data_IF_024021575456
#
_entry.id   IF_024021575456
#
_cell.length_a   1.000
_cell.length_b   1.000
_cell.length_c   1.000
_cell.angle_alpha   90.00
_cell.angle_beta   90.00
_cell.angle_gamma   90.00
#
_symmetry.space_group_name_H-M   'P 1'
#
loop_
_entity.id
_entity.type
_entity.pdbx_description
1 polymer ?
#
# COMPACT_ATOMS: atom_id res chain seq x y z
N UNK A 1 0.71 -8.05 21.41
CA UNK A 1 -0.29 -7.97 20.63
C UNK A 1 -0.26 -6.61 20.34
N UNK A 2 0.01 -5.36 19.81
CA UNK A 2 -1.08 -3.88 20.40
C UNK A 2 -2.31 -4.31 19.39
N UNK A 3 -2.84 -3.19 19.76
CA UNK A 3 -4.34 -2.79 18.95
C UNK A 3 -4.25 -2.24 17.99
N UNK A 4 -4.68 -2.12 16.62
CA UNK A 4 -4.53 -1.94 15.49
C UNK A 4 -4.79 -0.69 15.17
N UNK A 5 -5.26 0.41 16.32
CA UNK A 5 -5.42 1.25 16.33
C UNK A 5 -4.07 2.74 17.03
N UNK A 6 -2.85 1.52 17.53
CA UNK A 6 -1.31 2.52 17.31
C UNK A 6 -0.54 2.46 16.16
N UNK A 7 -0.93 1.58 15.13
CA UNK A 7 -0.27 1.92 13.95
C UNK A 7 -0.79 2.44 13.20
N UNK A 8 -0.30 3.55 12.18
CA UNK A 8 -0.99 4.21 11.08
C UNK A 8 -0.21 3.19 9.59
N UNK A 9 -2.11 2.85 9.38
CA UNK A 9 -1.82 1.59 8.39
C UNK A 9 -2.10 2.62 6.78
N UNK A 10 -2.14 3.88 6.98
CA UNK A 10 -1.60 4.62 5.80
C UNK A 10 -0.15 4.84 5.43
N UNK A 11 0.44 5.32 6.40
CA UNK A 11 1.99 5.41 6.34
C UNK A 11 2.66 3.76 6.16
N UNK A 12 2.15 2.87 6.91
CA UNK A 12 2.66 1.18 6.57
C UNK A 12 2.39 0.87 4.52
N UNK A 13 1.17 1.61 4.67
CA UNK A 13 0.54 1.00 3.08
C UNK A 13 1.29 1.86 1.95
N UNK A 14 2.00 2.92 2.19
CA UNK A 14 2.65 3.67 1.76
C UNK A 14 4.55 3.28 1.46
N UNK A 15 4.74 2.84 2.77
CA UNK A 15 5.99 2.10 2.50
C UNK A 15 6.11 0.86 1.91
N UNK A 16 4.62 -0.12 1.99
CA UNK A 16 4.82 -1.28 1.31
C UNK A 16 4.72 -0.68 -0.10
N UNK A 17 4.49 0.42 -0.87
CA UNK A 17 4.05 0.55 -2.08
C UNK A 17 5.56 1.38 -2.25
N UNK A 18 6.26 1.86 -1.88
CA UNK A 18 7.77 2.41 -2.44
C UNK A 18 8.51 1.95 -2.83
N UNK A 19 8.91 1.41 -3.79
CA UNK A 19 9.59 1.37 -4.74
C UNK A 19 11.18 1.59 -5.29
N UNK A 20 11.83 1.79 -4.14
CA UNK A 20 13.28 2.38 -4.03
C UNK A 20 13.95 1.84 -3.83
N UNK A 21 14.86 1.88 -5.40
CA UNK A 21 15.49 1.33 -6.82
C UNK A 21 17.12 1.35 -6.13
N UNK A 22 17.19 1.74 -5.05
CA UNK A 22 18.88 1.22 -4.68
C UNK A 22 18.72 1.50 -3.09
N UNK A 23 17.63 0.69 -2.65
CA UNK A 23 17.96 0.80 -0.81
C UNK A 23 18.29 2.14 -0.03
N UNK A 24 18.34 2.78 -0.62
CA UNK A 24 18.96 4.11 -0.44
C UNK A 24 18.05 4.55 1.32
N UNK A 25 17.05 4.34 1.22
CA UNK A 25 16.41 4.27 2.44
C UNK A 25 15.13 2.86 2.86
N UNK A 26 14.67 2.92 4.01
CA UNK A 26 13.72 2.04 4.50
C UNK A 26 12.88 2.31 5.30
N UNK A 27 11.85 2.05 5.85
CA UNK A 27 10.65 2.18 6.66
C UNK A 27 10.93 1.50 7.81
N UNK A 28 10.83 1.45 8.66
CA UNK A 28 11.01 0.32 9.88
C UNK A 28 10.32 0.73 10.74
N UNK A 29 9.12 -0.04 11.59
CA UNK A 29 8.38 0.09 12.33
C UNK A 29 9.28 -0.28 13.99
N UNK A 30 8.36 0.79 15.01
CA UNK A 30 8.78 0.62 16.15
C UNK A 30 7.71 -0.66 17.00
N UNK A 31 7.94 -2.35 17.27
CA UNK A 31 6.96 -2.70 17.75
C UNK A 31 6.37 -2.40 18.75
N UNK A 32 6.89 -1.78 19.65
CA UNK A 32 6.22 -1.30 21.04
C UNK A 32 5.09 -0.37 21.01
N UNK A 33 5.38 0.74 19.99
CA UNK A 33 4.73 1.97 20.18
C UNK A 33 3.79 2.21 18.34
N UNK A 34 4.31 1.38 17.37
CA UNK A 34 4.00 1.61 15.78
C UNK A 34 4.44 2.57 15.30
N UNK A 35 5.37 2.80 16.00
CA UNK A 35 5.83 4.07 15.32
C UNK A 35 6.99 4.06 13.88
N UNK A 36 6.79 4.54 13.10
CA UNK A 36 7.30 4.36 11.35
C UNK A 36 8.71 5.16 11.30
N UNK A 37 9.74 4.51 11.12
CA UNK A 37 10.98 5.32 11.70
C UNK A 37 11.51 5.21 10.14
N UNK A 38 12.62 6.07 9.37
CA UNK A 38 13.40 6.17 8.18
C UNK A 38 14.15 6.14 8.52
N UNK A 39 14.68 4.88 8.21
CA UNK A 39 16.22 4.68 7.83
C UNK A 39 16.81 5.20 6.64
N UNK A 40 18.04 5.64 6.68
CA UNK A 40 18.62 5.64 5.17
C UNK A 40 19.89 5.58 5.46
N UNK A 41 20.45 5.13 4.18
CA UNK A 41 22.21 4.53 4.16
C UNK A 41 23.79 5.53 4.38
N UNK A 42 23.33 6.74 4.24
CA UNK A 42 23.91 7.87 4.51
C UNK A 42 23.93 8.06 5.72
N UNK A 43 22.40 8.20 6.56
CA UNK A 43 21.85 9.04 7.69
C UNK A 43 21.76 8.20 8.90
N UNK A 44 21.65 7.08 8.55
CA UNK A 44 21.33 5.74 9.69
C UNK A 44 19.50 6.56 10.13
N UNK A 45 19.03 6.05 11.71
CA UNK A 45 17.97 6.33 11.40
C UNK A 45 18.02 7.95 12.34
N UNK A 46 18.84 8.59 12.67
CA UNK A 46 18.95 10.10 13.27
C UNK A 46 19.48 11.09 11.79
N UNK A 47 19.48 10.50 10.39
CA UNK A 47 20.20 11.56 9.55
C UNK A 47 21.57 11.92 9.53
N UNK A 48 22.50 11.46 10.34
CA UNK A 48 23.75 11.71 11.15
C UNK A 48 24.64 10.95 11.14
N UNK A 49 24.22 9.76 11.96
CA UNK A 49 24.93 8.84 12.45
C UNK A 49 24.54 7.76 11.36
N UNK A 50 25.47 7.22 10.16
CA UNK A 50 25.38 5.54 9.50
C UNK A 50 25.09 4.75 10.70
N UNK A 51 24.50 4.00 10.31
CA UNK A 51 24.16 2.45 11.29
C UNK A 51 23.40 1.74 10.03
N UNK A 52 23.94 0.46 10.42
CA UNK A 52 23.70 -0.93 9.56
C UNK A 52 22.11 -0.99 9.76
N UNK A 53 21.89 -1.49 8.73
CA UNK A 53 20.29 -1.91 8.75
C UNK A 53 20.23 -3.03 9.48
N UNK A 54 21.41 -4.32 9.13
CA UNK A 54 21.11 -4.88 9.92
C UNK A 54 21.44 -5.16 11.54
N UNK A 55 22.20 -3.94 11.84
CA UNK A 55 21.91 -3.77 13.00
C UNK A 55 21.16 -3.11 14.07
N UNK A 56 19.90 -3.09 13.40
CA UNK A 56 18.91 -2.61 13.62
C UNK A 56 17.51 -3.56 14.13
N UNK A 57 17.29 -3.97 15.28
CA UNK A 57 16.13 -5.03 16.23
C UNK A 57 15.01 -3.81 15.56
N UNK A 58 14.55 -4.12 14.51
CA UNK A 58 13.59 -2.92 13.97
C UNK A 58 13.08 -3.73 12.64
N UNK A 59 11.58 -4.00 12.74
CA UNK A 59 11.25 -5.32 11.48
C UNK A 59 11.56 -3.78 10.37
N UNK A 60 11.66 -4.29 9.19
CA UNK A 60 11.62 -3.69 7.87
C UNK A 60 10.69 -3.46 7.09
N UNK A 61 9.93 -2.95 6.82
CA UNK A 61 8.65 -2.33 5.62
C UNK A 61 9.25 -2.80 4.72
N UNK A 62 9.71 -4.07 3.82
CA UNK A 62 9.65 -4.18 2.52
C UNK A 62 8.50 -3.58 1.32
N UNK A 63 8.75 -3.22 0.35
CA UNK A 63 7.81 -2.95 -0.71
C UNK A 63 7.18 -4.24 -1.32
N UNK A 64 6.38 -4.51 -1.36
CA UNK A 64 5.64 -5.59 -1.99
C UNK A 64 5.82 -5.55 -3.48
N UNK A 65 5.83 -6.44 -4.28
CA UNK A 65 5.88 -6.44 -5.83
C UNK A 65 5.23 -5.44 -6.58
N UNK A 66 5.42 -4.94 -7.40
CA UNK A 66 4.55 -3.72 -8.33
C UNK A 66 3.64 -4.44 -8.43
N UNK A 67 3.73 -5.91 -9.49
CA UNK A 67 2.31 -6.84 -10.01
C UNK A 67 1.43 -6.48 -8.74
N UNK A 68 1.54 -6.54 -7.48
CA UNK A 68 0.46 -6.97 -6.31
C UNK A 68 -0.25 -5.48 -6.40
N UNK A 69 0.21 -4.18 -7.01
CA UNK A 69 -0.16 -2.65 -7.07
C UNK A 69 -1.12 -2.86 -8.16
N UNK A 70 0.06 -3.29 -9.33
CA UNK A 70 -0.92 -3.08 -10.80
C UNK A 70 -2.30 -4.22 -10.72
N UNK A 71 -2.28 -5.15 -9.99
CA UNK A 71 -3.62 -6.28 -9.68
C UNK A 71 -4.50 -5.29 -9.50
N UNK A 72 -4.26 -4.41 -8.20
CA UNK A 72 -5.75 -3.80 -7.62
C UNK A 72 -6.68 -2.77 -9.01
N UNK A 73 -5.54 -2.53 -10.27
CA UNK A 73 -6.25 -1.40 -11.03
C UNK A 73 -6.17 -2.26 -11.77
N UNK A 74 -6.08 -3.66 -12.26
CA UNK A 74 -6.62 -4.52 -12.63
C UNK A 74 -8.48 -5.42 -12.69
N UNK A 75 -8.37 -5.71 -10.71
CA UNK A 75 -9.75 -5.69 -10.39
C UNK A 75 -10.33 -4.87 -10.13
N UNK A 76 -10.45 -3.27 -10.38
CA UNK A 76 -11.07 -1.86 -10.01
C UNK A 76 -11.31 -2.22 -11.66
N UNK A 77 -10.93 -2.39 -12.80
CA UNK A 77 -11.24 -2.38 -14.10
C UNK A 77 -12.36 -3.73 -13.89
N UNK A 78 -11.98 -4.22 -13.80
CA UNK A 78 -13.05 -5.93 -13.78
C UNK A 78 -14.31 -5.39 -13.34
N UNK A 79 -14.39 -4.65 -12.17
CA UNK A 79 -15.43 -4.39 -11.28
C UNK A 79 -16.17 -3.18 -11.28
N UNK A 80 -15.78 -2.13 -12.75
CA UNK A 80 -16.51 -1.00 -13.48
C UNK A 80 -17.84 -1.48 -13.96
N UNK A 81 -18.99 -1.02 -13.94
CA UNK A 81 -19.93 -1.55 -14.50
C UNK A 81 -20.63 -0.80 -15.60
N UNK A 82 -20.01 0.76 -16.13
CA UNK A 82 -19.90 0.65 -17.30
C UNK A 82 -19.07 0.26 -18.65
N UNK A 83 -19.40 -0.35 -19.12
CA UNK A 83 -18.49 -1.15 -20.25
C UNK A 83 -17.47 -0.40 -20.90
N UNK A 84 -17.81 0.87 -21.54
CA UNK A 84 -16.82 1.70 -22.17
C UNK A 84 -15.56 2.14 -21.24
N UNK A 85 -16.10 2.54 -20.30
CA UNK A 85 -14.77 2.52 -19.42
C UNK A 85 -14.12 1.75 -18.78
N UNK A 86 -14.93 0.40 -18.46
CA UNK A 86 -13.66 -0.65 -18.26
C UNK A 86 -12.83 -0.73 -19.54
N UNK A 87 -13.09 -0.94 -20.82
CA UNK A 87 -12.64 -1.05 -21.88
C UNK A 87 -11.46 -0.19 -21.88
N UNK A 88 -11.89 0.82 -22.11
CA UNK A 88 -10.43 2.20 -21.50
C UNK A 88 -9.39 1.45 -20.85
N UNK A 89 -9.98 1.67 -19.20
CA UNK A 89 -9.35 1.51 -18.48
C UNK A 89 -8.09 0.03 -18.44
N UNK A 90 -8.89 -0.96 -19.03
CA UNK A 90 -8.12 -2.28 -19.43
C UNK A 90 -6.83 -2.46 -20.45
N UNK A 91 -7.43 -0.83 -21.10
CA UNK A 91 -6.57 -0.70 -22.26
C UNK A 91 -5.44 0.03 -21.89
N UNK A 92 -6.07 1.09 -20.76
CA UNK A 92 -4.64 1.75 -20.52
C UNK A 92 -3.63 1.50 -19.83
N UNK A 93 -4.22 -0.13 -18.79
CA UNK A 93 -3.21 -0.48 -17.82
C UNK A 93 -1.89 -1.29 -19.06
N UNK A 94 -2.61 -1.63 -20.07
CA UNK A 94 -1.51 -2.63 -20.90
C UNK A 94 -0.06 -1.75 -21.16
N UNK A 95 1.21 -2.17 -20.54
CA UNK A 95 2.44 -2.26 -20.88
C UNK A 95 2.91 -0.94 -20.16
N UNK A 96 4.36 -0.61 -20.64
CA UNK A 96 5.40 0.49 -19.70
C UNK A 96 4.48 1.44 -19.35
N UNK A 97 4.11 2.38 -18.28
CA UNK A 97 3.29 3.57 -17.75
C UNK A 97 1.92 3.21 -17.23
N UNK A 98 1.04 2.17 -17.23
CA UNK A 98 0.34 1.32 -17.11
C UNK A 98 -0.54 2.28 -15.43
N UNK A 99 0.67 2.56 -14.66
CA UNK A 99 -0.38 3.35 -13.50
C UNK A 99 -0.49 5.01 -13.76
N UNK A 100 0.61 5.01 -14.38
CA UNK A 100 -0.18 6.73 -15.32
C UNK A 100 -0.98 7.16 -16.09
N UNK A 101 -1.18 6.42 -17.41
CA UNK A 101 -2.24 6.12 -17.82
C UNK A 101 -3.53 6.28 -17.65
N UNK A 102 -3.67 4.82 -16.69
CA UNK A 102 -4.55 4.47 -16.25
C UNK A 102 -5.23 5.77 -14.98
N UNK A 103 -4.73 6.55 -14.38
CA UNK A 103 -4.90 7.57 -13.64
C UNK A 103 -5.37 8.25 -14.22
N UNK A 104 -4.54 9.38 -15.67
CA UNK A 104 -4.78 10.02 -16.54
C UNK A 104 -5.99 9.92 -17.22
N UNK A 105 -6.41 8.56 -17.72
CA UNK A 105 -7.90 8.24 -18.48
C UNK A 105 -8.97 7.85 -17.57
N UNK A 106 -9.02 8.17 -16.08
CA UNK A 106 -9.68 8.35 -15.16
C UNK A 106 -10.29 9.94 -14.78
N UNK A 107 -9.10 10.87 -14.94
CA UNK A 107 -8.77 12.27 -14.79
C UNK A 107 -9.73 12.71 -15.11
N UNK A 108 -9.34 12.12 -16.84
CA UNK A 108 -9.29 13.02 -18.04
C UNK A 108 -10.96 12.72 -18.61
N UNK A 109 -11.50 11.13 -18.51
CA UNK A 109 -12.10 10.64 -19.29
C UNK A 109 -13.48 10.55 -18.32
N UNK A 110 -13.11 9.86 -17.29
CA UNK A 110 -13.63 9.41 -16.14
C UNK A 110 -13.85 9.46 -14.82
N UNK A 111 -13.98 11.35 -14.51
CA UNK A 111 -13.84 11.63 -13.09
C UNK A 111 -14.80 11.36 -11.91
N UNK A 112 -16.07 10.65 -12.36
CA UNK A 112 -17.07 9.57 -12.02
C UNK A 112 -16.63 8.88 -10.88
N UNK A 113 -15.79 8.24 -11.21
CA UNK A 113 -15.21 7.11 -11.08
C UNK A 113 -13.93 7.19 -9.99
N UNK A 114 -13.66 8.45 -9.90
CA UNK A 114 -12.18 9.00 -9.55
C UNK A 114 -12.23 7.98 -8.02
N UNK A 115 -13.46 8.76 -7.31
CA UNK A 115 -13.89 8.51 -5.76
C UNK A 115 -13.66 6.54 -5.31
N UNK A 116 -14.67 6.16 -5.96
CA UNK A 116 -14.29 5.07 -5.96
C UNK A 116 -13.35 4.17 -6.67
N UNK A 117 -12.40 4.61 -7.50
CA UNK A 117 -10.96 3.88 -7.26
C UNK A 117 -10.14 3.96 -6.29
N UNK A 118 -10.35 5.64 -5.50
CA UNK A 118 -9.76 6.13 -4.28
C UNK A 118 -10.03 5.07 -3.14
N UNK A 119 -11.34 4.85 -2.91
CA UNK A 119 -11.49 4.25 -1.86
C UNK A 119 -11.40 2.93 -1.69
N UNK A 120 -11.27 2.35 -3.26
CA UNK A 120 -10.75 0.95 -3.70
C UNK A 120 -9.56 0.61 -3.25
N UNK A 121 -9.01 1.43 -3.59
CA UNK A 121 -7.63 1.11 -3.36
C UNK A 121 -6.65 1.61 -2.21
N UNK A 122 -7.38 2.65 -1.50
CA UNK A 122 -7.25 2.65 -0.06
C UNK A 122 -7.59 1.83 0.88
N UNK A 123 -9.00 1.35 0.57
CA UNK A 123 -9.36 -0.06 1.60
C UNK A 123 -8.44 -1.09 1.03
N UNK A 124 -7.39 -1.42 -0.08
CA UNK A 124 -6.91 -2.51 -0.23
C UNK A 124 -5.64 -2.42 0.41
N UNK A 125 -5.76 -1.18 0.30
CA UNK A 125 -3.70 -0.74 0.44
C UNK A 125 -3.65 -1.09 2.44
N UNK A 126 -4.63 -0.26 2.92
CA UNK A 126 -5.20 -0.33 4.67
C UNK A 126 -4.67 -2.50 4.80
N UNK A 127 -5.39 -2.48 3.74
CA UNK A 127 -5.34 -4.23 4.33
C UNK A 127 -4.02 -5.09 3.91
N UNK A 128 -3.38 -4.67 3.07
CA UNK A 128 -2.20 -5.32 2.69
C UNK A 128 -1.27 -4.92 3.97
N UNK A 129 -1.35 -3.05 4.53
CA UNK A 129 -0.61 -2.88 6.11
C UNK A 129 -1.01 -4.06 7.01
N UNK A 130 -2.43 -4.49 7.36
CA UNK A 130 -3.11 -5.36 7.98
C UNK A 130 -2.67 -6.88 7.89
N UNK A 131 -2.43 -7.31 6.84
CA UNK A 131 -1.55 -8.67 6.48
C UNK A 131 -0.11 -8.24 6.66
N UNK A 132 0.53 -7.77 6.35
CA UNK A 132 2.18 -7.45 6.83
C UNK A 132 2.30 -7.49 8.40
N UNK A 133 1.29 -6.74 8.72
CA UNK A 133 1.66 -6.43 10.60
C UNK A 133 1.08 -7.97 11.11
N UNK A 134 0.09 -8.74 10.15
CA UNK A 134 0.04 -10.14 10.69
C UNK A 134 0.95 -11.14 10.77
N UNK A 135 1.71 -10.83 9.34
CA UNK A 135 2.89 -12.02 9.06
C UNK A 135 4.18 -11.42 9.67
N UNK A 136 4.26 -10.30 10.66
CA UNK A 136 5.36 -9.60 11.50
C UNK A 136 4.94 -10.02 12.21
N UNK A 137 3.81 -10.94 12.85
CA UNK A 137 3.37 -11.27 14.35
C UNK A 137 3.50 -9.60 15.19
N UNK A 138 2.97 -8.33 14.89
CA UNK A 138 2.56 -6.95 15.59
C UNK A 138 1.24 -7.31 15.80
N UNK A 139 0.30 -7.82 14.57
CA UNK A 139 -0.93 -8.01 15.26
C UNK A 139 -1.53 -9.09 15.21
N UNK A 140 -2.83 -9.50 16.00
CA UNK A 140 -3.64 -10.66 16.08
C UNK A 140 -4.14 -11.03 15.01
N UNK A 141 -4.28 -12.52 15.00
CA UNK A 141 -5.11 -12.88 13.74
C UNK A 141 -6.86 -12.78 13.64
N UNK A 142 -7.11 -12.57 15.05
CA UNK A 142 -8.29 -12.55 15.78
C UNK A 142 -8.68 -10.63 15.10
N UNK A 143 -7.51 -9.56 14.95
CA UNK A 143 -7.77 -8.44 14.48
C UNK A 143 -7.57 -7.81 13.56
N UNK A 144 -7.03 -8.76 12.70
CA UNK A 144 -6.62 -8.38 11.39
C UNK A 144 -7.95 -8.84 10.19
N UNK A 145 -8.66 -10.21 10.90
CA UNK A 145 -9.92 -10.80 10.53
C UNK A 145 -11.27 -9.97 10.77
N UNK A 146 -10.80 -9.61 11.98
CA UNK A 146 -12.41 -8.17 12.89
C UNK A 146 -11.78 -7.05 11.78
N UNK A 147 -11.14 -6.46 11.41
CA UNK A 147 -10.39 -5.29 10.19
C UNK A 147 -10.85 -5.48 8.98
N UNK A 148 -10.60 -6.80 8.31
CA UNK A 148 -10.62 -7.51 7.15
C UNK A 148 -12.13 -7.76 7.00
N UNK A 149 -13.32 -7.71 7.84
CA UNK A 149 -14.83 -7.85 8.12
C UNK A 149 -15.35 -6.71 7.79
N UNK A 150 -14.78 -5.98 8.93
CA UNK A 150 -15.13 -3.99 8.72
C UNK A 150 -14.90 -3.19 7.61
N UNK A 151 -13.90 -3.75 7.17
CA UNK A 151 -13.29 -3.01 5.66
C UNK A 151 -13.67 -4.01 4.25
N UNK A 152 -14.74 -4.18 4.19
CA UNK A 152 -14.77 -5.44 2.55
C UNK A 152 -14.11 -4.36 1.55
N UNK A 153 -14.20 -4.92 0.44
CA UNK A 153 -13.82 -4.16 -0.95
C UNK A 153 -15.06 -3.46 -0.74
N UNK A 154 -14.69 -1.97 -1.27
CA UNK A 154 -15.97 -1.49 -1.71
C UNK A 154 -16.70 -1.10 -3.25
N UNK A 155 -18.32 -1.05 -3.21
CA UNK A 155 -18.81 -1.37 -4.03
C UNK A 155 -18.07 -0.47 -5.47
N UNK A 156 -17.69 -0.57 -6.78
CA UNK A 156 -17.54 -0.24 -7.78
C UNK A 156 -18.71 -0.12 -8.90
N UNK A 157 -19.41 1.38 -8.96
CA UNK A 157 -20.01 1.59 -9.81
C UNK A 157 -19.99 1.53 -10.99
#
# INVERSE_FOLDING_TARGET
MLDIERFDLDEIAFALSDQNLYDEHRHLINPENGEIILWTREGGIDGTNPIDLDDLDLPAIRPLPSCIWYQGMADFTDLVSDDRAAHRLARAINGRGAFRRFKDELHEKYPHLLQAWYDFRDTRAARRAVEWLLDESLLSQQAAERFSAEHPDPQVP
#
